data_IF_504692545160
#
_entry.id   IF_504692545160
#
_cell.length_a   1.000
_cell.length_b   1.000
_cell.length_c   1.000
_cell.angle_alpha   90.00
_cell.angle_beta   90.00
_cell.angle_gamma   90.00
#
_symmetry.space_group_name_H-M   'P 1'
#
loop_
_entity.id
_entity.type
_entity.pdbx_description
1 polymer ?
#
# COMPACT_ATOMS: atom_id res chain seq x y z
N UNK A 1 51.21 -32.59 -36.53
CA UNK A 1 50.67 -31.53 -35.59
C UNK A 1 49.04 -32.00 -34.54
N UNK A 2 49.99 -32.29 -33.03
CA UNK A 2 48.84 -33.13 -32.30
C UNK A 2 47.94 -32.20 -31.60
N UNK A 3 46.30 -32.75 -31.91
CA UNK A 3 45.36 -31.60 -30.93
C UNK A 3 45.67 -31.47 -29.26
N UNK A 4 45.21 -31.16 -28.88
CA UNK A 4 45.12 -30.52 -26.84
C UNK A 4 43.89 -30.98 -26.92
N UNK A 5 44.16 -32.52 -25.84
CA UNK A 5 43.13 -32.78 -25.04
C UNK A 5 42.65 -31.89 -24.15
N UNK A 6 42.19 -30.82 -24.08
CA UNK A 6 42.01 -30.55 -22.63
C UNK A 6 41.18 -31.56 -21.73
N UNK A 7 41.10 -32.12 -20.63
CA UNK A 7 40.95 -32.52 -20.10
C UNK A 7 40.34 -31.48 -18.57
N UNK A 8 39.07 -31.64 -18.99
CA UNK A 8 38.44 -30.53 -17.52
C UNK A 8 38.54 -31.62 -16.40
N UNK A 9 38.57 -30.93 -15.86
CA UNK A 9 39.14 -31.71 -14.05
C UNK A 9 38.01 -31.43 -13.28
N UNK A 10 37.22 -32.96 -13.13
CA UNK A 10 35.93 -32.61 -12.95
C UNK A 10 35.75 -33.00 -11.19
N UNK A 11 36.75 -32.24 -10.40
CA UNK A 11 37.13 -32.40 -9.03
C UNK A 11 36.33 -31.06 -8.14
N UNK A 12 35.73 -30.39 -9.20
CA UNK A 12 34.58 -29.01 -8.61
C UNK A 12 33.72 -29.33 -8.71
N UNK A 13 32.31 -30.00 -7.75
CA UNK A 13 31.45 -30.33 -7.54
C UNK A 13 30.72 -31.45 -6.65
N UNK A 14 31.69 -31.80 -5.85
CA UNK A 14 30.90 -32.64 -5.22
C UNK A 14 30.48 -31.89 -3.83
N UNK A 15 29.96 -31.20 -4.37
CA UNK A 15 28.88 -30.52 -3.08
C UNK A 15 27.97 -31.67 -3.07
N UNK A 16 28.79 -31.69 -1.14
CA UNK A 16 27.79 -33.30 -0.45
C UNK A 16 26.61 -32.77 0.09
N UNK A 17 25.57 -32.76 -0.44
CA UNK A 17 24.25 -32.61 -0.15
C UNK A 17 23.94 -33.15 1.03
N UNK A 18 24.54 -32.80 2.09
CA UNK A 18 24.18 -32.85 3.85
C UNK A 18 22.10 -33.04 3.37
N UNK A 19 21.58 -34.00 3.19
CA UNK A 19 20.04 -34.11 3.41
C UNK A 19 19.36 -33.63 4.46
N UNK A 20 19.95 -31.93 4.55
CA UNK A 20 18.78 -31.14 6.01
C UNK A 20 17.77 -30.95 4.83
N UNK A 21 16.87 -31.91 4.77
CA UNK A 21 15.68 -31.68 4.33
C UNK A 21 14.28 -31.18 5.05
N UNK A 22 14.94 -29.67 5.44
CA UNK A 22 14.28 -28.98 6.05
C UNK A 22 12.86 -28.48 5.35
N UNK A 23 11.56 -28.85 5.37
CA UNK A 23 10.60 -28.78 4.78
C UNK A 23 9.40 -27.11 4.97
N UNK A 24 9.52 -26.27 4.06
CA UNK A 24 8.57 -25.32 3.90
C UNK A 24 7.65 -25.24 4.75
N UNK A 25 6.54 -26.32 4.60
CA UNK A 25 5.50 -27.18 5.24
C UNK A 25 5.81 -27.40 6.60
N UNK A 26 6.37 -27.49 6.75
CA UNK A 26 7.12 -28.15 8.32
C UNK A 26 7.47 -26.71 9.05
N UNK A 27 8.02 -25.45 8.54
CA UNK A 27 8.19 -24.15 8.82
C UNK A 27 6.61 -23.57 8.99
N UNK A 28 5.99 -23.76 8.08
CA UNK A 28 4.81 -23.09 8.29
C UNK A 28 3.90 -23.55 9.46
N UNK A 29 4.09 -25.02 9.62
CA UNK A 29 2.91 -25.62 10.48
C UNK A 29 3.90 -25.15 11.95
N UNK A 30 5.31 -24.94 12.22
CA UNK A 30 6.15 -24.51 13.53
C UNK A 30 5.78 -23.36 13.70
N UNK A 31 5.45 -22.14 12.69
CA UNK A 31 5.18 -20.94 12.51
C UNK A 31 3.54 -20.43 13.53
N UNK A 32 3.00 -22.04 12.93
CA UNK A 32 1.34 -21.78 13.28
C UNK A 32 1.32 -21.81 14.95
N UNK A 33 2.82 -22.86 15.39
CA UNK A 33 2.30 -23.17 17.00
C UNK A 33 2.91 -21.39 17.72
N UNK A 34 4.10 -21.07 16.93
CA UNK A 34 4.53 -19.33 17.33
C UNK A 34 3.30 -18.78 17.82
N UNK A 35 2.53 -18.57 17.16
CA UNK A 35 1.22 -17.95 16.97
C UNK A 35 -0.19 -18.06 17.66
N UNK A 36 -0.01 -19.57 17.97
CA UNK A 36 -1.42 -19.86 18.80
C UNK A 36 -1.17 -20.38 20.01
N UNK A 37 0.71 -20.70 20.18
CA UNK A 37 1.44 -21.56 21.36
C UNK A 37 0.13 -22.73 21.89
N UNK A 38 0.01 -23.47 20.75
CA UNK A 38 -0.60 -24.53 21.39
C UNK A 38 -0.71 -25.95 19.89
N UNK A 39 -0.38 -26.56 19.98
CA UNK A 39 -0.16 -27.93 18.76
C UNK A 39 -2.21 -28.26 18.29
N UNK A 40 -2.64 -28.62 19.21
CA UNK A 40 -4.38 -28.55 18.89
C UNK A 40 -4.47 -27.16 18.51
N UNK A 41 -4.26 -26.10 18.49
CA UNK A 41 -4.89 -24.85 18.33
C UNK A 41 -4.14 -24.65 16.57
N UNK A 42 -3.11 -25.10 16.75
CA UNK A 42 -1.92 -24.71 15.46
C UNK A 42 -2.53 -25.78 14.48
N UNK A 43 -2.71 -27.24 14.84
CA UNK A 43 -3.14 -28.14 14.11
C UNK A 43 -4.07 -27.90 13.09
N UNK A 44 -5.44 -27.46 14.04
CA UNK A 44 -6.43 -26.64 13.69
C UNK A 44 -6.62 -25.70 12.20
N UNK A 45 -5.69 -24.54 12.92
CA UNK A 45 -4.81 -23.08 11.68
C UNK A 45 -4.78 -23.68 10.57
N UNK A 46 -3.85 -24.87 10.47
CA UNK A 46 -3.20 -25.42 9.28
C UNK A 46 -4.26 -26.52 8.84
N UNK A 47 -5.26 -27.02 8.95
CA UNK A 47 -6.44 -28.04 8.39
C UNK A 47 -5.61 -29.51 8.82
N UNK A 48 -4.74 -29.58 10.08
CA UNK A 48 -4.44 -31.04 10.59
C UNK A 48 -4.85 -31.62 11.65
N UNK A 49 -4.79 -32.85 11.58
CA UNK A 49 -4.86 -33.45 12.89
C UNK A 49 -3.16 -33.46 13.90
N UNK A 50 -4.03 -33.35 15.46
CA UNK A 50 -2.83 -32.77 16.04
C UNK A 50 -2.09 -33.59 16.26
N UNK A 51 -2.22 -35.47 16.09
CA UNK A 51 -1.32 -36.12 15.97
C UNK A 51 -0.26 -36.33 14.76
N UNK A 52 -1.08 -35.59 13.55
CA UNK A 52 0.01 -35.35 12.21
C UNK A 52 0.85 -34.10 12.29
N UNK A 53 0.40 -32.82 13.02
CA UNK A 53 0.86 -32.08 13.58
C UNK A 53 2.49 -32.43 14.44
N UNK A 54 2.06 -33.20 15.48
CA UNK A 54 3.25 -33.89 16.62
C UNK A 54 3.85 -34.81 15.41
N UNK A 55 3.19 -35.54 14.71
CA UNK A 55 4.86 -35.98 13.75
C UNK A 55 5.31 -35.20 13.14
N UNK A 56 5.24 -34.32 12.47
CA UNK A 56 5.77 -33.23 11.90
C UNK A 56 6.49 -32.19 13.06
N UNK A 57 6.24 -31.54 13.46
CA UNK A 57 7.06 -31.48 14.62
C UNK A 57 8.40 -32.03 15.29
N UNK A 58 7.99 -32.92 15.16
CA UNK A 58 9.33 -33.98 15.87
C UNK A 58 10.01 -34.48 14.82
N UNK A 59 9.98 -34.48 13.17
CA UNK A 59 10.71 -34.84 12.51
C UNK A 59 11.35 -33.62 12.23
N UNK A 60 10.90 -32.46 12.40
CA UNK A 60 11.53 -30.87 12.42
C UNK A 60 12.58 -31.08 13.33
N UNK A 61 12.39 -31.53 14.46
CA UNK A 61 13.41 -31.52 15.83
C UNK A 61 14.65 -32.58 15.44
N UNK A 62 13.98 -33.66 14.96
CA UNK A 62 15.38 -34.53 14.32
C UNK A 62 15.88 -34.21 13.22
N UNK A 63 15.06 -33.24 12.14
CA UNK A 63 16.28 -33.27 11.24
C UNK A 63 16.98 -31.84 11.50
N UNK A 64 16.61 -30.61 12.40
CA UNK A 64 17.55 -29.81 13.25
C UNK A 64 18.31 -30.45 14.05
N UNK A 65 18.34 -31.38 14.68
CA UNK A 65 19.11 -32.50 15.76
C UNK A 65 19.04 -31.32 16.88
N UNK A 66 18.29 -30.55 17.04
CA UNK A 66 17.83 -29.84 18.33
C UNK A 66 16.49 -29.79 19.11
N UNK A 67 15.83 -30.04 20.43
CA UNK A 67 14.35 -29.66 20.59
C UNK A 67 14.36 -28.21 20.31
N UNK A 68 13.19 -27.89 19.62
CA UNK A 68 12.16 -26.77 19.45
C UNK A 68 11.33 -26.04 20.45
N UNK A 69 10.76 -27.50 21.18
CA UNK A 69 9.83 -27.55 22.35
C UNK A 69 10.33 -27.58 23.87
N UNK A 70 9.80 -26.90 24.53
CA UNK A 70 10.00 -27.67 25.97
C UNK A 70 8.82 -27.59 27.00
N UNK A 71 8.73 -28.54 28.35
CA UNK A 71 7.53 -28.37 28.39
C UNK A 71 8.05 -27.65 29.89
N UNK A 72 7.19 -26.57 29.87
CA UNK A 72 6.90 -25.72 31.75
C UNK A 72 5.37 -25.73 32.22
N UNK A 73 5.60 -26.67 33.25
CA UNK A 73 5.00 -27.20 33.71
C UNK A 73 3.27 -27.48 33.04
N UNK A 74 2.49 -27.82 33.04
CA UNK A 74 1.56 -27.89 31.96
C UNK A 74 1.40 -27.39 30.48
N UNK A 75 2.32 -26.12 30.77
CA UNK A 75 2.42 -26.26 29.22
C UNK A 75 3.86 -26.19 28.36
N UNK A 76 3.50 -26.32 26.94
CA UNK A 76 4.50 -26.69 25.93
C UNK A 76 4.91 -25.54 25.18
N UNK A 77 5.92 -24.54 25.69
CA UNK A 77 6.94 -23.68 25.20
C UNK A 77 7.81 -23.68 24.29
N UNK A 78 8.40 -22.46 23.37
CA UNK A 78 9.48 -22.98 22.74
C UNK A 78 10.94 -22.67 23.67
N UNK A 79 11.72 -23.48 22.90
CA UNK A 79 13.20 -23.60 23.62
C UNK A 79 13.78 -22.86 22.59
N UNK A 80 15.12 -22.17 23.44
CA UNK A 80 16.25 -21.12 23.25
C UNK A 80 16.61 -21.48 21.41
N UNK A 81 16.18 -23.09 20.77
CA UNK A 81 16.64 -23.18 19.63
C UNK A 81 15.54 -23.12 18.60
N UNK A 82 14.25 -23.12 19.61
CA UNK A 82 12.84 -22.88 18.69
C UNK A 82 12.48 -21.46 18.41
N UNK A 83 13.22 -20.57 19.80
CA UNK A 83 13.01 -19.09 19.24
C UNK A 83 14.40 -18.26 18.08
N UNK A 84 14.88 -19.04 18.45
CA UNK A 84 16.07 -18.84 17.16
C UNK A 84 15.35 -19.54 15.99
N UNK A 85 15.30 -20.41 15.90
CA UNK A 85 14.37 -20.83 14.48
C UNK A 85 12.73 -19.79 14.36
N UNK A 86 12.52 -19.21 14.99
CA UNK A 86 11.04 -18.18 14.63
C UNK A 86 11.58 -17.04 13.45
N UNK A 87 12.70 -16.59 13.90
CA UNK A 87 13.24 -15.28 12.76
C UNK A 87 13.86 -16.07 11.38
N UNK A 88 14.29 -16.86 11.56
CA UNK A 88 15.07 -17.86 10.23
C UNK A 88 13.52 -18.57 9.33
N UNK A 89 12.91 -19.08 10.27
CA UNK A 89 11.82 -19.24 9.51
C UNK A 89 10.47 -18.14 9.02
N UNK A 90 10.11 -17.35 9.60
CA UNK A 90 9.84 -16.36 8.67
C UNK A 90 10.31 -15.98 7.58
N UNK A 91 11.70 -15.91 7.42
CA UNK A 91 12.17 -15.37 6.49
C UNK A 91 12.28 -16.21 5.31
N UNK A 92 12.43 -17.11 5.84
CA UNK A 92 12.70 -18.76 5.09
C UNK A 92 11.14 -18.95 3.96
N UNK A 93 9.82 -18.77 4.73
CA UNK A 93 8.83 -19.05 4.21
C UNK A 93 8.56 -17.48 3.43
N UNK A 94 8.71 -16.27 3.99
CA UNK A 94 8.48 -15.20 3.15
C UNK A 94 8.92 -15.41 1.86
N UNK A 95 10.44 -15.31 1.87
CA UNK A 95 11.24 -15.80 0.38
C UNK A 95 11.03 -16.90 -0.31
N UNK A 96 10.24 -17.75 -0.16
CA UNK A 96 10.22 -18.65 -0.38
C UNK A 96 8.19 -18.72 -1.11
N UNK A 97 7.21 -17.93 -0.59
CA UNK A 97 6.10 -17.43 -0.97
C UNK A 97 6.73 -16.26 -2.27
N UNK A 98 7.57 -15.49 -1.81
CA UNK A 98 8.41 -14.21 -2.70
C UNK A 98 8.60 -14.86 -4.13
N UNK A 99 9.62 -16.19 -4.04
CA UNK A 99 9.76 -16.49 -5.51
C UNK A 99 8.66 -17.21 -6.07
N UNK A 100 7.87 -18.17 -5.09
CA UNK A 100 6.60 -18.74 -6.46
C UNK A 100 5.79 -17.98 -6.47
N UNK A 101 5.90 -16.55 -5.92
CA UNK A 101 5.54 -15.54 -6.33
C UNK A 101 5.48 -14.95 -7.87
N UNK A 102 6.73 -14.48 -7.70
CA UNK A 102 7.77 -14.05 -9.19
C UNK A 102 7.54 -14.90 -10.12
N UNK A 103 7.41 -16.39 -9.80
CA UNK A 103 7.97 -17.52 -10.73
C UNK A 103 6.40 -17.48 -11.60
N UNK A 104 5.30 -17.19 -10.67
CA UNK A 104 4.01 -16.94 -11.19
C UNK A 104 3.91 -16.21 -12.29
N UNK A 105 4.17 -15.35 -11.79
CA UNK A 105 4.24 -13.46 -12.53
C UNK A 105 5.31 -13.50 -13.47
N UNK A 106 5.85 -14.41 -14.25
CA UNK A 106 6.35 -14.37 -15.17
C UNK A 106 5.94 -14.94 -16.41
N UNK A 107 4.50 -15.30 -15.80
CA UNK A 107 3.60 -16.16 -17.08
C UNK A 107 2.35 -14.73 -17.24
N UNK A 108 2.41 -13.78 -15.92
CA UNK A 108 1.42 -13.17 -16.16
C UNK A 108 1.70 -12.19 -16.72
N UNK A 109 1.69 -11.34 -18.05
CA UNK A 109 2.01 -10.27 -18.88
C UNK A 109 1.02 -9.38 -18.62
N UNK A 110 -0.63 -9.16 -18.41
CA UNK A 110 -1.38 -8.55 -18.33
C UNK A 110 -0.72 -7.17 -17.58
N UNK A 111 -0.89 -6.21 -18.04
CA UNK A 111 -0.59 -4.63 -17.35
C UNK A 111 -1.45 -4.25 -15.68
N UNK A 112 -0.68 -3.80 -15.20
CA UNK A 112 -1.46 -3.30 -13.56
C UNK A 112 -2.87 -2.86 -13.84
N UNK A 113 -3.85 -2.50 -13.55
CA UNK A 113 -4.97 -1.73 -13.66
C UNK A 113 -4.70 -0.67 -12.48
N UNK A 114 -4.53 0.44 -12.71
CA UNK A 114 -3.98 1.40 -11.20
C UNK A 114 -4.86 2.43 -11.64
N UNK A 115 -5.87 2.85 -10.56
CA UNK A 115 -6.23 4.01 -10.71
C UNK A 115 -5.91 5.18 -9.71
N UNK A 116 -6.12 6.15 -10.31
CA UNK A 116 -5.96 7.48 -9.68
C UNK A 116 -6.95 8.71 -10.13
N UNK A 117 -7.35 9.42 -8.83
CA UNK A 117 -7.81 10.74 -8.89
C UNK A 117 -6.47 11.98 -9.21
N UNK A 118 -7.25 12.31 -10.63
CA UNK A 118 -6.73 13.51 -10.82
C UNK A 118 -5.44 14.84 -9.76
N UNK A 119 -5.94 15.12 -8.77
CA UNK A 119 -6.17 15.64 -7.93
C UNK A 119 -4.28 14.98 -7.41
N UNK A 120 -3.89 13.63 -7.48
CA UNK A 120 -3.45 13.03 -7.10
C UNK A 120 -2.18 12.76 -8.17
N UNK A 121 -2.10 13.20 -9.23
CA UNK A 121 -1.28 12.70 -10.12
C UNK A 121 0.14 13.54 -10.48
N UNK A 122 -0.14 14.56 -9.87
CA UNK A 122 1.62 15.08 -9.52
C UNK A 122 2.30 14.81 -8.60
N UNK A 123 2.01 14.91 -7.54
CA UNK A 123 2.41 14.56 -6.27
C UNK A 123 2.85 13.09 -5.70
N UNK A 124 1.26 12.55 -5.95
CA UNK A 124 1.40 10.96 -5.11
C UNK A 124 1.95 9.66 -6.17
N UNK A 125 1.11 10.27 -7.44
CA UNK A 125 0.86 8.83 -8.55
C UNK A 125 2.73 8.55 -9.23
N UNK A 126 3.22 9.52 -9.74
CA UNK A 126 5.15 9.34 -9.98
C UNK A 126 5.74 8.55 -8.78
N UNK A 127 5.44 8.72 -7.44
CA UNK A 127 6.27 8.25 -6.19
C UNK A 127 5.78 6.53 -6.21
N UNK A 128 4.75 6.14 -6.60
CA UNK A 128 3.64 5.28 -6.44
C UNK A 128 4.22 4.10 -7.60
N UNK A 129 4.02 4.74 -8.99
CA UNK A 129 4.67 4.65 -10.20
C UNK A 129 6.23 3.80 -9.81
N UNK A 130 7.19 4.57 -9.32
CA UNK A 130 8.81 4.77 -9.28
C UNK A 130 8.81 3.34 -8.71
N UNK A 131 8.29 3.31 -7.76
CA UNK A 131 8.25 2.14 -6.14
C UNK A 131 7.32 0.91 -7.39
N UNK A 132 6.51 0.89 -7.88
CA UNK A 132 6.06 -0.08 -8.64
C UNK A 132 6.87 -0.53 -9.99
N UNK A 133 7.95 0.20 -10.71
CA UNK A 133 8.49 0.01 -11.56
C UNK A 133 10.21 -0.77 -10.62
N UNK A 134 10.48 -0.49 -9.49
CA UNK A 134 11.54 -0.90 -9.11
C UNK A 134 11.36 -2.09 -8.51
N UNK A 135 10.12 -2.79 -8.13
CA UNK A 135 9.47 -4.17 -7.89
C UNK A 135 9.34 -5.13 -9.19
N UNK A 136 9.06 -4.25 -10.08
CA UNK A 136 8.77 -4.80 -11.47
C UNK A 136 9.33 -4.53 -12.87
N UNK A 137 10.23 -4.24 -13.20
CA UNK A 137 10.26 -3.70 -14.58
C UNK A 137 10.09 -3.53 -15.47
N UNK A 138 9.70 -4.89 -15.65
CA UNK A 138 8.98 -5.43 -17.02
C UNK A 138 7.48 -5.46 -16.95
N UNK A 139 6.59 -5.22 -16.09
CA UNK A 139 5.07 -4.99 -16.03
C UNK A 139 5.03 -3.12 -16.54
N UNK A 140 4.07 -3.46 -17.56
CA UNK A 140 3.66 -2.20 -17.88
C UNK A 140 2.22 -1.76 -17.17
N UNK A 141 1.87 -0.57 -16.97
CA UNK A 141 1.03 -0.10 -15.89
C UNK A 141 -0.07 0.87 -16.44
N UNK A 142 -1.23 1.26 -16.37
CA UNK A 142 -2.47 1.59 -17.06
C UNK A 142 -2.99 2.30 -15.99
N UNK A 143 -3.22 3.52 -15.99
CA UNK A 143 -3.50 4.60 -15.28
C UNK A 143 -4.43 5.09 -15.64
N UNK A 144 -5.95 5.01 -15.37
CA UNK A 144 -7.26 5.31 -14.92
C UNK A 144 -7.41 6.20 -13.80
N UNK A 145 -7.99 7.69 -14.57
CA UNK A 145 -8.32 8.75 -13.91
C UNK A 145 -9.75 9.17 -13.90
N UNK A 146 -10.22 8.82 -12.31
CA UNK A 146 -11.78 9.00 -11.94
C UNK A 146 -11.74 9.32 -10.60
N UNK A 147 -12.47 10.52 -10.43
CA UNK A 147 -13.46 10.40 -9.06
C UNK A 147 -13.13 8.79 -8.14
N UNK A 148 -12.66 9.48 -6.78
CA UNK A 148 -12.48 8.06 -5.85
C UNK A 148 -13.94 7.16 -5.98
N UNK A 149 -15.41 7.77 -6.06
CA UNK A 149 -15.87 7.47 -6.04
C UNK A 149 -16.25 6.35 -7.08
N UNK A 150 -15.60 6.63 -8.32
CA UNK A 150 -16.37 5.83 -9.55
C UNK A 150 -14.78 4.63 -9.11
N UNK A 151 -13.83 4.90 -9.10
CA UNK A 151 -12.21 3.69 -8.44
C UNK A 151 -12.76 2.93 -7.83
N UNK A 152 -13.30 3.46 -6.83
CA UNK A 152 -13.63 2.10 -5.95
C UNK A 152 -15.06 1.07 -6.43
N UNK A 153 -15.93 1.88 -7.27
CA UNK A 153 -16.25 0.75 -7.74
C UNK A 153 -16.21 -0.13 -8.68
N UNK A 154 -14.96 0.37 -9.69
CA UNK A 154 -14.01 -0.27 -10.13
C UNK A 154 -13.40 -1.10 -9.97
N UNK A 155 -13.02 -0.87 -8.53
CA UNK A 155 -11.95 -1.84 -7.69
C UNK A 155 -12.69 -2.99 -7.26
N UNK A 156 -13.94 -2.50 -6.68
CA UNK A 156 -15.16 -3.51 -6.01
C UNK A 156 -15.45 -4.74 -7.43
N UNK A 157 -15.37 -3.97 -8.27
CA UNK A 157 -15.98 -4.76 -9.74
C UNK A 157 -14.94 -5.63 -10.29
N UNK A 158 -13.87 -5.52 -9.83
CA UNK A 158 -12.37 -6.26 -10.11
C UNK A 158 -12.18 -5.29 -11.52
N UNK A 159 -12.41 -4.39 -11.95
CA UNK A 159 -11.86 -3.76 -12.90
C UNK A 159 -10.53 -3.21 -12.77
N UNK A 160 -10.25 -2.76 -11.69
CA UNK A 160 -9.21 -2.25 -11.42
C UNK A 160 -7.89 -3.08 -10.45
N UNK A 161 -6.97 -3.45 -10.42
CA UNK A 161 -6.37 -4.15 -9.48
C UNK A 161 -5.85 -3.36 -8.65
N UNK A 162 -5.70 -2.13 -8.48
CA UNK A 162 -5.22 -1.03 -7.51
C UNK A 162 -5.89 -0.06 -7.97
N UNK A 163 -6.43 0.72 -6.32
CA UNK A 163 -6.67 2.12 -6.49
C UNK A 163 -6.22 3.44 -5.55
N UNK A 164 -5.46 4.69 -6.04
CA UNK A 164 -4.84 5.58 -4.62
C UNK A 164 -6.82 6.34 -4.69
N UNK A 165 -7.20 6.68 -3.02
CA UNK A 165 -8.12 6.46 -3.31
C UNK A 165 -8.03 7.89 -1.75
N UNK A 166 -8.91 8.58 -1.81
CA UNK A 166 -9.25 9.53 -0.10
C UNK A 166 -10.40 8.64 1.09
N UNK A 167 -9.69 8.82 1.84
CA UNK A 167 -10.38 8.38 3.05
C UNK A 167 -10.91 9.55 4.12
N UNK A 168 -11.42 9.24 5.18
CA UNK A 168 -11.57 9.45 6.32
C UNK A 168 -9.97 9.14 7.29
N UNK A 169 -9.50 10.09 8.30
CA UNK A 169 -7.92 9.95 8.95
C UNK A 169 -8.65 8.27 10.28
N UNK A 170 -9.86 8.24 10.35
CA UNK A 170 -9.82 6.86 11.16
C UNK A 170 -10.91 5.89 10.32
N UNK A 171 -10.46 5.90 9.21
CA UNK A 171 -10.64 4.54 8.22
C UNK A 171 -9.32 3.90 8.10
N UNK A 172 -9.80 2.42 8.30
CA UNK A 172 -8.57 0.92 8.04
C UNK A 172 -8.28 1.07 6.65
N UNK A 173 -9.48 1.48 5.90
CA UNK A 173 -9.16 0.99 3.99
C UNK A 173 -7.96 1.20 3.43
N UNK A 174 -7.42 0.20 2.93
CA UNK A 174 -6.42 0.51 2.23
C UNK A 174 -4.95 0.71 3.25
N UNK A 175 -4.05 0.61 2.24
CA UNK A 175 -2.64 1.35 2.67
C UNK A 175 -1.93 2.68 2.35
N UNK A 176 -1.51 3.05 3.89
CA UNK A 176 -1.67 4.82 3.85
C UNK A 176 0.03 5.14 3.03
N UNK A 177 -0.56 6.11 2.26
CA UNK A 177 0.64 6.61 1.48
C UNK A 177 1.06 8.04 2.18
N UNK A 178 -0.04 9.16 2.03
CA UNK A 178 0.25 10.23 2.76
C UNK A 178 -1.02 10.83 3.50
N UNK A 179 -0.97 12.06 3.91
CA UNK A 179 -2.38 12.52 4.35
C UNK A 179 -1.93 14.56 3.76
N UNK A 180 -3.30 15.17 3.15
CA UNK A 180 -4.01 16.05 2.42
C UNK A 180 -4.61 16.51 3.80
N UNK A 181 -4.10 17.77 3.74
CA UNK A 181 -4.72 18.93 4.09
C UNK A 181 -5.82 19.87 3.17
N UNK A 182 -6.96 19.72 3.40
CA UNK A 182 -7.59 20.99 2.73
C UNK A 182 -7.66 22.17 2.82
N UNK A 183 -7.20 23.66 1.61
CA UNK A 183 -7.15 24.52 1.91
C UNK A 183 -7.66 25.32 1.09
N UNK A 184 -7.81 26.90 1.62
CA UNK A 184 -8.71 27.99 0.51
C UNK A 184 -7.38 28.35 -0.41
N UNK A 185 -7.64 28.67 -1.95
CA UNK A 185 -6.61 29.01 -2.45
C UNK A 185 -7.46 30.36 -3.61
N UNK A 186 -6.46 31.29 -3.70
CA UNK A 186 -6.71 32.25 -4.34
C UNK A 186 -5.64 32.58 -5.83
N UNK A 187 -5.94 33.49 -6.74
CA UNK A 187 -5.09 34.32 -7.63
C UNK A 187 -4.12 34.85 -6.61
N UNK A 188 -2.97 35.30 -6.76
CA UNK A 188 -2.20 36.22 -6.18
C UNK A 188 -2.94 38.09 -6.07
N UNK A 189 -3.68 37.85 -7.39
CA UNK A 189 -4.13 39.28 -7.03
C UNK A 189 -5.92 39.14 -6.78
N UNK A 190 -6.47 38.39 -6.61
CA UNK A 190 -7.80 38.45 -6.04
C UNK A 190 -7.88 38.78 -4.53
N UNK A 191 -8.84 39.95 -4.90
CA UNK A 191 -9.00 40.86 -3.24
C UNK A 191 -10.59 40.50 -3.02
N UNK A 192 -10.18 39.60 -1.63
CA UNK A 192 -11.37 39.22 -0.77
C UNK A 192 -12.31 40.00 -0.49
N UNK A 193 -12.31 41.44 0.12
CA UNK A 193 -12.99 42.55 0.48
C UNK A 193 -13.82 43.54 -0.26
N UNK A 194 -13.15 42.65 -1.76
CA UNK A 194 -13.57 43.73 -2.91
C UNK A 194 -15.24 43.26 -3.49
N UNK A 195 -15.53 41.85 -2.53
CA UNK A 195 -17.01 40.71 -3.01
C UNK A 195 -17.74 40.77 -2.26
N UNK A 196 -19.10 41.77 -1.99
CA UNK A 196 -20.21 41.27 -1.27
C UNK A 196 -20.71 39.48 -0.96
N UNK A 197 -20.44 38.98 -2.21
CA UNK A 197 -20.58 37.72 -2.41
C UNK A 197 -19.41 36.75 -2.68
N UNK A 198 -18.62 36.02 -1.95
CA UNK A 198 -17.60 35.08 -2.48
C UNK A 198 -17.60 34.38 -3.64
N UNK A 199 -17.24 35.00 -5.22
CA UNK A 199 -17.62 33.71 -6.07
C UNK A 199 -16.51 32.50 -5.72
N UNK A 200 -17.34 31.39 -6.10
CA UNK A 200 -16.55 29.85 -5.76
C UNK A 200 -16.68 29.19 -6.85
N UNK A 201 -15.32 28.06 -7.16
CA UNK A 201 -15.42 27.50 -8.32
C UNK A 201 -14.78 26.54 -7.10
N UNK A 202 -15.56 25.13 -7.00
CA UNK A 202 -15.43 24.11 -6.13
C UNK A 202 -15.60 22.55 -7.01
N UNK A 203 -15.08 22.11 -6.05
CA UNK A 203 -15.44 19.98 -6.96
C UNK A 203 -16.53 19.62 -6.57
N UNK A 204 -16.90 18.70 -7.33
CA UNK A 204 -17.95 18.36 -6.85
C UNK A 204 -18.89 18.20 -5.47
N UNK A 205 -20.22 18.06 -5.34
CA UNK A 205 -20.96 18.22 -3.98
C UNK A 205 -20.35 16.90 -3.19
N UNK A 206 -20.25 15.59 -3.71
CA UNK A 206 -19.68 14.45 -3.09
C UNK A 206 -18.25 14.67 -2.35
N UNK A 207 -18.16 16.15 -2.83
CA UNK A 207 -16.01 15.87 -2.45
C UNK A 207 -16.42 16.31 -0.75
N UNK A 208 -15.33 16.34 -0.01
CA UNK A 208 -15.88 16.67 1.25
C UNK A 208 -15.10 17.92 1.68
N UNK A 209 -14.00 18.54 0.79
CA UNK A 209 -13.55 19.95 1.15
C UNK A 209 -15.08 20.51 0.23
N UNK A 210 -15.77 20.42 -0.84
CA UNK A 210 -16.78 20.94 -1.28
C UNK A 210 -18.35 21.19 -0.13
N UNK A 211 -18.10 20.17 0.80
CA UNK A 211 -19.12 19.96 1.79
C UNK A 211 -18.99 20.91 2.98
N UNK A 212 -17.30 20.58 3.18
CA UNK A 212 -17.17 21.94 3.93
C UNK A 212 -16.67 23.14 4.08
N UNK A 213 -16.67 23.30 2.76
CA UNK A 213 -16.67 25.04 2.22
C UNK A 213 -17.65 25.19 2.32
N UNK A 214 -18.89 24.76 1.59
CA UNK A 214 -20.39 25.45 2.06
C UNK A 214 -20.27 25.51 3.42
N UNK A 215 -20.26 24.46 4.25
CA UNK A 215 -21.12 24.71 5.61
C UNK A 215 -20.32 25.75 6.31
N UNK A 216 -18.94 25.75 6.59
CA UNK A 216 -17.98 26.88 6.56
C UNK A 216 -18.32 27.84 6.48
N UNK A 217 -18.90 28.53 5.18
CA UNK A 217 -19.14 29.83 5.19
C UNK A 217 -20.28 30.70 5.53
N UNK A 218 -21.22 29.40 5.25
CA UNK A 218 -22.71 29.35 5.98
C UNK A 218 -22.74 29.35 7.37
N UNK A 219 -22.12 29.08 7.99
CA UNK A 219 -21.62 28.90 9.66
C UNK A 219 -21.36 30.53 10.26
N UNK A 220 -20.12 31.19 9.38
CA UNK A 220 -19.84 32.14 9.60
C UNK A 220 -20.93 33.38 8.87
N UNK A 221 -21.90 33.20 8.15
CA UNK A 221 -22.75 34.06 7.46
C UNK A 221 -22.23 34.61 6.46
N UNK A 222 -21.06 34.56 6.23
CA UNK A 222 -20.40 34.92 4.59
C UNK A 222 -21.16 34.48 3.60
N UNK A 223 -21.21 35.41 2.50
CA UNK A 223 -22.05 35.46 1.60
C UNK A 223 -21.07 35.16 0.51
N UNK A 224 -21.95 33.84 -0.38
CA UNK A 224 -20.88 33.33 -1.44
C UNK A 224 -21.86 32.68 -2.63
N UNK A 225 -21.38 33.04 -3.86
CA UNK A 225 -22.08 32.39 -5.00
C UNK A 225 -20.95 31.29 -5.71
N UNK A 226 -21.63 30.12 -6.08
CA UNK A 226 -21.25 29.05 -6.32
C UNK A 226 -20.90 29.34 -7.93
N UNK A 227 -19.84 29.93 -8.77
CA UNK A 227 -19.26 30.18 -10.33
C UNK A 227 -19.17 28.69 -10.68
N UNK A 228 -18.68 27.92 -10.08
CA UNK A 228 -18.53 27.04 -10.72
C UNK A 228 -18.00 25.51 -10.20
N UNK A 229 -18.82 24.34 -10.70
CA UNK A 229 -18.98 23.08 -10.05
C UNK A 229 -18.15 22.03 -11.03
N UNK A 230 -16.99 21.97 -10.49
CA UNK A 230 -15.49 21.25 -11.30
C UNK A 230 -15.81 19.66 -11.39
N UNK A 231 -15.23 19.02 -12.27
CA UNK A 231 -15.19 17.67 -11.59
C UNK A 231 -13.54 17.36 -12.00
N UNK A 232 -12.55 17.93 -12.33
CA UNK A 232 -11.44 18.25 -12.15
C UNK A 232 -10.68 19.24 -11.41
N UNK A 233 -9.77 18.79 -10.77
CA UNK A 233 -8.46 20.07 -9.87
C UNK A 233 -8.42 20.98 -10.77
N UNK A 234 -7.93 19.81 -11.84
CA UNK A 234 -6.79 20.90 -12.91
C UNK A 234 -8.12 22.39 -13.57
N UNK A 235 -9.36 22.01 -13.72
CA UNK A 235 -10.37 23.02 -14.14
C UNK A 235 -10.87 23.59 -13.00
N UNK A 236 -10.60 23.70 -11.59
CA UNK A 236 -11.08 24.22 -10.59
C UNK A 236 -9.31 24.85 -10.51
N UNK A 237 -8.78 24.81 -10.62
CA UNK A 237 -7.66 25.72 -10.43
C UNK A 237 -7.53 26.38 -11.49
N UNK A 238 -7.16 26.54 -12.86
CA UNK A 238 -7.47 27.28 -13.65
C UNK A 238 -8.73 28.47 -13.51
N UNK A 239 -10.09 28.15 -13.03
CA UNK A 239 -10.80 29.68 -12.85
C UNK A 239 -9.92 29.99 -11.64
N UNK A 240 -9.43 29.61 -10.57
CA UNK A 240 -8.89 30.50 -9.60
C UNK A 240 -7.76 31.09 -9.90
N UNK A 241 -6.81 30.44 -10.94
CA UNK A 241 -5.51 31.10 -10.95
C UNK A 241 -5.79 32.57 -11.96
N UNK A 242 -7.14 32.53 -12.55
CA UNK A 242 -7.61 33.43 -13.58
C UNK A 242 -8.41 34.33 -12.78
N UNK A 243 -8.24 34.77 -11.49
CA UNK A 243 -8.82 35.38 -10.57
C UNK A 243 -10.40 35.33 -10.53
N UNK A 244 -11.15 34.47 -11.49
CA UNK A 244 -12.55 34.22 -11.27
C UNK A 244 -13.27 33.94 -10.28
N UNK A 245 -12.43 33.09 -9.62
CA UNK A 245 -13.30 32.71 -8.26
C UNK A 245 -12.15 32.33 -7.24
N UNK A 246 -12.69 31.44 -5.57
CA UNK A 246 -11.74 31.13 -4.94
C UNK A 246 -11.82 29.86 -4.60
N UNK A 247 -10.96 28.95 -3.90
CA UNK A 247 -11.37 27.76 -3.99
C UNK A 247 -11.04 26.93 -2.86
N UNK A 248 -11.61 25.55 -2.46
CA UNK A 248 -11.40 24.72 -1.51
C UNK A 248 -11.13 23.38 -2.14
N UNK A 249 -9.86 23.35 -2.15
CA UNK A 249 -9.02 21.81 -2.29
C UNK A 249 -8.06 21.25 -1.10
N UNK A 250 -7.57 20.02 -1.90
CA UNK A 250 -6.15 19.14 -0.98
C UNK A 250 -5.24 20.33 -1.85
N UNK A 251 -4.37 20.66 -0.62
CA UNK A 251 -2.85 21.24 -0.28
C UNK A 251 -1.59 20.65 -1.82
N UNK A 252 -2.13 19.19 -1.68
CA UNK A 252 -1.56 18.85 -2.85
C UNK A 252 -1.39 18.83 -3.97
N UNK A 253 -2.96 19.56 -4.40
CA UNK A 253 -3.26 19.88 -5.77
C UNK A 253 -3.01 21.54 -5.84
N UNK A 254 -2.97 22.27 -5.16
CA UNK A 254 -3.15 23.35 -5.31
C UNK A 254 -2.19 24.20 -6.06
N UNK A 255 -0.71 23.39 -6.76
CA UNK A 255 -0.30 24.34 -7.54
C UNK A 255 0.54 25.60 -7.24
N UNK A 256 1.23 26.00 -7.77
CA UNK A 256 2.35 27.06 -7.72
C UNK A 256 1.78 28.25 -7.78
N UNK A 257 0.92 28.70 -8.52
CA UNK A 257 0.21 30.03 -9.40
C UNK A 257 -0.80 30.59 -7.94
N UNK A 258 -1.25 30.27 -6.77
CA UNK A 258 -2.60 30.41 -5.86
C UNK A 258 -1.44 31.03 -5.24
N UNK A 259 -2.13 31.48 -4.15
CA UNK A 259 -1.53 31.66 -2.74
C UNK A 259 -2.92 31.08 -1.94
N UNK A 260 -2.39 30.74 -0.78
CA UNK A 260 -3.20 29.90 0.72
C UNK A 260 -4.22 31.44 0.81
N UNK A 261 -5.41 31.53 0.92
CA UNK A 261 -6.46 31.87 2.23
C UNK A 261 -6.24 31.89 3.40
N UNK A 262 -6.10 32.57 4.19
CA UNK A 262 -5.90 32.68 6.20
C UNK A 262 -7.39 33.24 6.10
N UNK A 263 -7.43 32.67 7.53
CA UNK A 263 -8.76 33.51 7.78
C UNK A 263 -9.90 33.08 7.47
N UNK A 264 -10.15 31.83 6.54
CA UNK A 264 -11.06 31.02 6.06
C UNK A 264 -11.63 29.82 6.93
N UNK A 265 -12.78 29.10 6.88
CA UNK A 265 -13.45 28.26 7.72
C UNK A 265 -12.73 27.17 7.54
N UNK A 266 -12.07 26.12 8.80
CA UNK A 266 -10.87 25.02 8.40
C UNK A 266 -11.71 23.87 7.32
N UNK A 267 -11.15 23.43 6.46
CA UNK A 267 -11.30 22.47 5.67
C UNK A 267 -10.45 21.00 6.39
N UNK A 268 -11.29 20.01 6.15
CA UNK A 268 -11.13 18.70 6.86
C UNK A 268 -9.64 18.06 6.55
N UNK A 269 -8.73 17.36 7.42
CA UNK A 269 -7.67 16.71 6.73
C UNK A 269 -8.60 15.25 6.15
N UNK A 270 -7.23 14.66 5.37
CA UNK A 270 -7.77 13.28 4.34
C UNK A 270 -6.90 12.22 4.61
N UNK A 271 -6.90 11.39 4.53
CA UNK A 271 -5.56 10.31 4.08
C UNK A 271 -5.43 9.55 2.12
N UNK A 272 -4.83 9.57 2.12
CA UNK A 272 -4.34 9.60 0.70
C UNK A 272 -4.04 7.45 0.75
N UNK A 273 -4.74 6.92 0.52
CA UNK A 273 -4.55 5.45 0.59
C UNK A 273 -4.55 4.53 -0.56
N UNK A 274 -3.48 3.61 -0.52
CA UNK A 274 -3.28 2.73 -1.94
C UNK A 274 -4.74 1.18 -2.14
N UNK A 275 -6.13 1.06 -2.20
CA UNK A 275 -6.65 0.72 -1.50
C UNK A 275 -6.34 -0.52 -2.99
N UNK A 276 -6.71 -2.20 -2.73
CA UNK A 276 -6.47 -3.09 -3.71
C UNK A 276 -7.59 -3.88 -3.97
N UNK A 277 -7.71 -4.44 -4.92
CA UNK A 277 -8.81 -5.47 -5.13
C UNK A 277 -9.13 -6.62 -4.64
N UNK A 278 -10.03 -7.74 -4.45
CA UNK A 278 -9.94 -8.50 -4.23
C UNK A 278 -9.34 -10.15 -4.91
N UNK A 279 -9.09 -9.81 -5.68
CA UNK A 279 -8.24 -9.87 -6.93
C UNK A 279 -7.03 -9.11 -7.46
N UNK A 280 -6.72 -9.29 -6.85
CA UNK A 280 -5.37 -8.19 -7.00
C UNK A 280 -4.62 -8.32 -7.77
N UNK A 281 -3.90 -7.57 -8.47
CA UNK A 281 -2.50 -8.04 -9.27
C UNK A 281 -1.05 -8.64 -8.50
N UNK A 282 -0.76 -9.91 -8.86
CA UNK A 282 0.35 -10.64 -8.52
C UNK A 282 1.10 -9.93 -7.74
N UNK A 283 1.69 -8.86 -8.05
CA UNK A 283 2.42 -7.32 -8.12
C UNK A 283 2.47 -7.01 -6.54
N UNK A 284 1.16 -6.77 -6.25
CA UNK A 284 0.07 -6.10 -4.78
C UNK A 284 0.61 -7.50 -3.81
N UNK A 285 1.12 -7.83 -3.45
CA UNK A 285 1.73 -8.84 -2.42
C UNK A 285 1.39 -7.99 -1.38
N UNK A 286 0.89 -8.78 -0.05
CA UNK A 286 0.79 -8.18 1.03
C UNK A 286 1.95 -7.53 1.77
N UNK A 287 3.05 -8.50 1.43
CA UNK A 287 4.68 -7.73 2.05
C UNK A 287 5.28 -6.53 1.44
N UNK A 288 5.32 -6.67 0.29
CA UNK A 288 5.06 -5.54 -0.59
C UNK A 288 4.27 -4.04 -0.42
N UNK A 289 3.01 -4.88 -0.29
CA UNK A 289 2.23 -3.25 0.51
C UNK A 289 2.39 -2.89 1.57
N UNK A 290 3.04 -3.49 2.35
CA UNK A 290 3.31 -3.11 3.81
C UNK A 290 4.72 -2.87 3.85
N UNK A 291 5.89 -2.83 2.69
CA UNK A 291 6.98 -2.08 2.81
C UNK A 291 6.30 -0.46 2.05
N UNK A 292 6.12 -0.83 1.16
CA UNK A 292 5.33 0.66 0.74
C UNK A 292 4.62 1.58 1.70
N UNK A 293 3.92 1.30 2.32
CA UNK A 293 3.38 2.19 3.42
C UNK A 293 4.40 2.57 4.47
N UNK A 294 5.40 1.56 4.52
CA UNK A 294 6.76 2.07 5.52
C UNK A 294 7.94 3.26 4.65
N UNK A 295 7.75 2.65 2.80
CA UNK A 295 8.59 3.54 1.89
C UNK A 295 8.14 5.15 2.19
N UNK A 296 6.80 5.08 2.23
CA UNK A 296 5.91 6.38 2.05
C UNK A 296 5.93 7.26 2.97
N UNK A 297 5.96 6.55 4.73
CA UNK A 297 5.73 7.18 5.79
C UNK A 297 7.74 7.82 5.68
N UNK A 298 8.16 6.92 5.26
CA UNK A 298 9.88 7.76 5.23
C UNK A 298 10.13 8.69 4.97
N UNK A 299 9.78 8.81 3.48
CA UNK A 299 10.05 9.91 2.28
C UNK A 299 9.59 11.05 3.52
N UNK A 300 8.22 11.21 3.87
CA UNK A 300 7.20 12.34 4.57
C UNK A 300 8.68 12.89 5.78
N UNK A 301 9.21 11.50 6.47
CA UNK A 301 10.08 12.55 7.86
C UNK A 301 11.44 12.59 7.38
N UNK A 302 11.74 12.56 5.93
CA UNK A 302 12.91 13.18 5.03
C UNK A 302 12.64 14.42 4.58
N UNK A 303 11.25 15.13 4.46
CA UNK A 303 10.82 16.10 3.79
C UNK A 303 10.52 17.17 4.71
N UNK A 304 11.05 16.95 6.67
CA UNK A 304 10.49 17.74 7.26
C UNK A 304 11.85 18.09 7.70
#
# INVERSE_FOLDING_TARGET
MPRPTDSFDTTYLKIRWIRLNMDIEALRSFLAFVETGSFTRAAKQISRTQSAFSAQMRKLEEEIGAELFIKEGRYLVLSDAGIRLTSHARQLVSQHDQTLSELKHFQDKRPLRLGCPEDYNEKVLPSLIALLHQAQPTCSIQVFSEPSIELRRKLDAGELDCAILTRAPNSEEGYWLTSDQGVWIASQTFCVEAHSALPLALFQADCKYHAAAIDGLTKRGQAFQLLACCNTASAQRALVEQGLAIGAMGKLSMGDKVRLLKDFPPLPKVDIVLAVSAKSHPLLSQTWLKQLEKQFSDKLLAVR
#
